data_IF_872822604472
#
_entry.id   IF_872822604472
#
_cell.length_a   1.000
_cell.length_b   1.000
_cell.length_c   1.000
_cell.angle_alpha   90.00
_cell.angle_beta   90.00
_cell.angle_gamma   90.00
#
_symmetry.space_group_name_H-M   'P 1'
#
loop_
_entity.id
_entity.type
_entity.pdbx_description
1 polymer ?
#
# COMPACT_ATOMS: atom_id res chain seq x y z
N UNK A 1 30.95 32.27 21.96
CA UNK A 1 30.51 32.18 20.50
C UNK A 1 30.96 30.69 20.32
N UNK A 2 30.11 30.16 18.59
CA UNK A 2 30.08 29.05 18.58
C UNK A 2 31.31 28.60 17.94
N UNK A 3 31.95 27.70 18.24
CA UNK A 3 33.46 27.21 18.06
C UNK A 3 33.32 27.34 16.43
N UNK A 4 34.37 28.01 15.36
CA UNK A 4 34.16 28.15 14.21
C UNK A 4 34.21 26.22 13.49
N UNK A 5 35.02 24.98 14.33
CA UNK A 5 35.45 23.76 14.18
C UNK A 5 33.74 22.93 14.60
N UNK A 6 33.54 23.20 15.32
CA UNK A 6 31.92 22.67 15.15
C UNK A 6 31.20 23.17 14.20
N UNK A 7 31.09 24.22 13.32
CA UNK A 7 30.24 24.41 11.75
C UNK A 7 30.70 24.10 11.40
N UNK A 8 32.16 23.58 11.01
CA UNK A 8 32.61 23.24 9.96
C UNK A 8 32.43 21.73 9.79
N UNK A 9 32.36 20.67 11.19
CA UNK A 9 32.17 19.40 11.30
C UNK A 9 30.36 19.31 11.02
N UNK A 10 29.46 19.88 11.76
CA UNK A 10 27.84 19.90 10.95
C UNK A 10 27.91 20.26 9.20
N UNK A 11 29.23 20.73 8.75
CA UNK A 11 28.86 21.12 7.54
C UNK A 11 29.13 19.95 6.81
N UNK A 12 30.36 19.38 6.89
CA UNK A 12 30.58 17.56 6.32
C UNK A 12 29.51 16.57 6.82
N UNK A 13 29.09 16.78 8.09
CA UNK A 13 27.96 15.97 8.61
C UNK A 13 27.07 16.04 7.19
N UNK A 14 26.43 17.54 6.97
CA UNK A 14 25.06 17.44 5.97
C UNK A 14 25.81 17.09 4.60
N UNK A 15 27.11 17.53 4.38
CA UNK A 15 27.26 16.92 3.04
C UNK A 15 27.08 15.48 2.76
N UNK A 16 27.87 14.66 3.51
CA UNK A 16 27.64 13.20 3.72
C UNK A 16 26.06 12.69 3.94
N UNK A 17 25.14 13.52 4.61
CA UNK A 17 24.08 12.92 5.05
C UNK A 17 22.79 13.42 3.32
N UNK A 18 23.49 14.29 2.46
CA UNK A 18 22.74 14.57 1.22
C UNK A 18 23.24 14.01 0.09
N UNK A 19 24.42 13.20 0.38
CA UNK A 19 25.04 12.57 -0.41
C UNK A 19 23.88 11.02 -0.76
N UNK A 20 24.06 10.35 0.78
CA UNK A 20 23.48 9.35 1.26
C UNK A 20 21.89 9.21 0.54
N UNK A 21 21.32 10.46 1.12
CA UNK A 21 20.00 10.57 0.30
C UNK A 21 19.63 10.73 -0.69
N UNK A 22 20.47 11.33 -1.18
CA UNK A 22 20.62 11.12 -3.02
C UNK A 22 20.49 10.12 -4.14
N UNK A 23 21.62 9.29 -3.57
CA UNK A 23 21.57 7.97 -3.61
C UNK A 23 20.32 7.51 -3.53
N UNK A 24 19.63 7.35 -1.96
CA UNK A 24 18.81 6.86 -1.83
C UNK A 24 17.35 7.18 -2.79
N UNK A 25 17.58 7.86 -3.18
CA UNK A 25 16.10 8.58 -4.21
C UNK A 25 16.52 7.84 -5.31
N UNK A 26 18.11 7.70 -6.12
CA UNK A 26 18.29 7.25 -7.22
C UNK A 26 17.40 5.65 -7.17
N UNK A 27 17.94 5.29 -6.54
CA UNK A 27 17.97 3.15 -6.01
C UNK A 27 16.23 3.64 -6.06
N UNK A 28 15.17 4.59 -4.98
CA UNK A 28 14.04 4.38 -4.82
C UNK A 28 13.44 4.76 -6.43
N UNK A 29 13.62 5.34 -7.29
CA UNK A 29 13.21 5.93 -8.31
C UNK A 29 13.16 4.83 -9.74
N UNK A 30 14.50 4.16 -9.55
CA UNK A 30 14.55 3.14 -10.29
C UNK A 30 14.24 2.00 -9.87
N UNK A 31 13.57 1.29 -8.43
CA UNK A 31 13.44 0.64 -8.14
C UNK A 31 11.60 0.63 -8.14
N UNK A 32 10.84 2.37 -8.00
CA UNK A 32 9.74 2.98 -8.73
C UNK A 32 9.10 2.57 -10.08
N UNK A 33 10.18 3.01 -10.73
CA UNK A 33 10.05 2.61 -12.17
C UNK A 33 10.04 1.25 -12.70
N UNK A 34 10.77 0.22 -12.29
CA UNK A 34 10.40 -1.05 -12.30
C UNK A 34 9.35 -1.50 -12.02
N UNK A 35 9.06 -1.61 -11.07
CA UNK A 35 7.37 -1.56 -10.29
C UNK A 35 6.51 -0.78 -11.16
N UNK A 36 6.49 -0.34 -11.43
CA UNK A 36 5.21 0.62 -12.26
C UNK A 36 5.16 -0.19 -13.77
N UNK A 37 6.08 -0.22 -14.73
CA UNK A 37 6.54 -0.83 -15.55
C UNK A 37 5.87 -2.43 -15.60
N UNK A 38 6.19 -3.25 -14.38
CA UNK A 38 5.47 -4.55 -14.25
C UNK A 38 4.01 -4.05 -14.09
N UNK A 39 3.22 -3.15 -13.55
CA UNK A 39 2.23 -2.85 -13.49
C UNK A 39 1.39 -2.58 -14.79
N UNK A 40 2.00 -1.77 -15.30
CA UNK A 40 1.38 -1.69 -17.18
C UNK A 40 1.71 -2.50 -18.31
N UNK A 41 2.55 -3.22 -17.46
CA UNK A 41 2.58 -4.57 -18.61
C UNK A 41 1.92 -5.51 -18.00
N UNK A 42 1.04 -5.89 -17.03
CA UNK A 42 -0.37 -6.34 -16.69
C UNK A 42 -1.35 -6.41 -17.16
N UNK A 43 -1.36 -4.97 -17.13
CA UNK A 43 -2.62 -3.83 -17.57
C UNK A 43 -3.95 -4.45 -18.18
N UNK A 44 -3.23 -4.70 -19.56
CA UNK A 44 -4.20 -5.89 -20.54
C UNK A 44 -4.81 -6.76 -20.15
N UNK A 45 -4.28 -7.75 -19.48
CA UNK A 45 -4.47 -9.02 -18.89
C UNK A 45 -5.20 -8.57 -17.87
N UNK A 46 -4.94 -8.10 -16.47
CA UNK A 46 -6.19 -7.55 -15.64
C UNK A 46 -7.24 -7.27 -16.08
N UNK A 47 -7.44 -6.48 -17.70
CA UNK A 47 -8.79 -5.38 -17.58
C UNK A 47 -9.31 -6.48 -18.31
N UNK A 48 -8.77 -7.79 -19.49
CA UNK A 48 -9.62 -8.51 -19.98
C UNK A 48 -10.27 -9.86 -19.00
N UNK A 49 -9.13 -10.20 -17.88
CA UNK A 49 -10.17 -10.89 -17.04
C UNK A 49 -11.28 -10.59 -16.27
N UNK A 50 -10.35 -9.06 -15.88
CA UNK A 50 -11.86 -8.35 -15.36
C UNK A 50 -13.23 -8.51 -16.26
N UNK A 51 -12.95 -8.27 -17.61
CA UNK A 51 -14.07 -8.53 -18.37
C UNK A 51 -14.69 -9.36 -18.32
N UNK A 52 -13.94 -11.11 -18.82
CA UNK A 52 -14.60 -11.83 -18.44
C UNK A 52 -15.24 -12.44 -17.60
N UNK A 53 -15.09 -12.01 -16.15
CA UNK A 53 -15.11 -12.22 -14.96
C UNK A 53 -16.90 -11.43 -14.46
N UNK A 54 -16.98 -10.10 -15.35
CA UNK A 54 -18.14 -9.76 -15.22
C UNK A 54 -18.93 -10.31 -16.18
N UNK A 55 -18.56 -10.45 -17.72
CA UNK A 55 -20.06 -11.29 -18.81
C UNK A 55 -20.20 -12.24 -18.24
N UNK A 56 -19.04 -13.53 -17.27
CA UNK A 56 -19.50 -14.52 -16.69
C UNK A 56 -20.55 -14.32 -15.69
N UNK A 57 -20.07 -13.61 -14.72
CA UNK A 57 -21.25 -12.81 -13.34
C UNK A 57 -22.95 -12.03 -14.52
N UNK A 58 -22.76 -11.91 -15.50
CA UNK A 58 -24.17 -11.28 -15.87
C UNK A 58 -25.01 -12.30 -16.40
N UNK A 59 -24.14 -13.22 -17.59
CA UNK A 59 -24.85 -14.61 -18.20
C UNK A 59 -25.11 -15.20 -17.35
N UNK A 60 -24.62 -15.99 -16.17
CA UNK A 60 -24.96 -17.07 -15.26
C UNK A 60 -25.90 -16.77 -14.41
N UNK A 61 -27.21 -17.11 -15.34
CA UNK A 61 -28.48 -16.91 -14.14
C UNK A 61 -29.03 -18.14 -13.58
N UNK A 62 -27.93 -18.91 -13.35
CA UNK A 62 -28.12 -20.17 -12.62
C UNK A 62 -26.78 -20.69 -11.81
N UNK A 63 -25.57 -20.02 -11.77
CA UNK A 63 -23.92 -19.96 -11.37
C UNK A 63 -24.65 -19.80 -9.80
N UNK A 64 -24.15 -21.05 -8.56
CA UNK A 64 -24.43 -21.14 -7.48
C UNK A 64 -22.79 -21.27 -7.52
N UNK A 65 -22.34 -19.92 -7.09
CA UNK A 65 -20.90 -19.66 -6.54
C UNK A 65 -20.47 -19.13 -5.70
N UNK A 66 -19.92 -19.60 -4.26
CA UNK A 66 -19.43 -18.31 -3.07
C UNK A 66 -19.03 -17.02 -3.63
N UNK A 67 -18.60 -16.61 -4.28
CA UNK A 67 -17.86 -15.53 -4.51
C UNK A 67 -19.05 -14.35 -5.60
N UNK A 68 -19.76 -14.70 -6.15
CA UNK A 68 -20.97 -14.09 -7.03
C UNK A 68 -22.33 -14.25 -6.22
N UNK A 69 -22.67 -14.56 -4.72
CA UNK A 69 -23.54 -14.88 -3.62
C UNK A 69 -23.57 -13.23 -3.18
N UNK A 70 -24.64 -12.37 -3.45
CA UNK A 70 -24.97 -11.28 -2.82
C UNK A 70 -25.52 -11.85 -1.37
N UNK A 71 -24.87 -11.52 -0.12
CA UNK A 71 -25.38 -11.32 1.32
C UNK A 71 -25.84 -10.39 1.78
N UNK A 72 -26.83 -10.11 2.46
CA UNK A 72 -27.46 -9.69 2.85
C UNK A 72 -27.34 -8.81 4.51
N UNK A 73 -26.49 -9.74 4.84
CA UNK A 73 -25.38 -9.19 5.94
C UNK A 73 -24.24 -9.63 6.14
N UNK A 74 -23.25 -9.00 6.58
CA UNK A 74 -21.85 -9.44 6.11
C UNK A 74 -21.32 -9.52 8.25
N UNK A 75 -21.00 -11.06 8.31
CA UNK A 75 -20.75 -10.85 9.34
C UNK A 75 -19.21 -10.77 10.08
N UNK A 76 -18.34 -10.97 8.88
CA UNK A 76 -17.18 -11.11 9.22
C UNK A 76 -16.46 -10.57 8.28
N UNK A 77 -15.74 -9.66 8.23
CA UNK A 77 -14.80 -9.16 6.94
C UNK A 77 -12.98 -9.30 7.53
N UNK A 78 -12.55 -9.53 6.32
CA UNK A 78 -10.79 -9.85 6.18
C UNK A 78 -10.41 -8.51 5.60
N UNK A 79 -9.67 -7.41 6.86
CA UNK A 79 -9.19 -6.58 6.03
C UNK A 79 -7.31 -6.76 5.85
N UNK A 80 -7.30 -6.61 4.68
CA UNK A 80 -5.72 -6.63 4.19
C UNK A 80 -4.93 -5.03 3.95
N UNK A 81 -3.92 -5.08 5.12
CA UNK A 81 -3.24 -3.54 5.12
C UNK A 81 -1.87 -3.86 4.58
N UNK A 82 -1.50 -2.73 3.50
CA UNK A 82 -0.43 -3.14 2.87
C UNK A 82 0.34 -1.73 3.07
N UNK A 83 1.44 -2.64 3.72
CA UNK A 83 2.87 -1.25 4.26
C UNK A 83 3.77 -1.21 3.54
N UNK A 84 4.88 -0.69 3.99
CA UNK A 84 5.85 -1.18 3.09
C UNK A 84 7.25 -1.56 4.06
N UNK A 85 7.85 -2.47 4.05
CA UNK A 85 9.16 -2.45 4.63
C UNK A 85 10.07 -2.06 5.52
N UNK A 86 10.03 -0.96 4.67
CA UNK A 86 11.29 0.39 5.21
C UNK A 86 10.68 1.26 5.35
N UNK A 87 10.98 2.35 6.14
CA UNK A 87 11.18 3.84 6.84
C UNK A 87 11.78 4.80 5.51
N UNK A 88 11.93 5.92 6.09
CA UNK A 88 11.87 7.00 4.90
C UNK A 88 11.08 7.10 4.04
N UNK A 89 9.76 7.17 3.75
CA UNK A 89 8.68 6.86 2.92
C UNK A 89 8.14 8.19 3.08
N UNK A 90 8.34 9.12 3.63
CA UNK A 90 7.33 10.32 3.78
C UNK A 90 6.59 9.90 4.68
N UNK A 91 4.85 10.21 4.16
CA UNK A 91 3.73 10.09 4.64
C UNK A 91 3.20 8.76 4.93
N UNK A 92 3.91 7.85 3.55
CA UNK A 92 2.95 6.56 2.92
C UNK A 92 2.58 5.48 4.02
N UNK A 93 3.60 5.50 5.08
CA UNK A 93 2.72 3.86 6.29
C UNK A 93 2.16 4.59 7.24
N UNK A 94 1.92 5.97 7.40
CA UNK A 94 1.50 6.95 8.42
C UNK A 94 0.40 6.87 7.76
N UNK A 95 0.05 7.15 6.07
CA UNK A 95 -1.46 7.45 5.54
C UNK A 95 -2.47 6.02 5.48
N UNK A 96 -1.18 5.06 5.20
CA UNK A 96 -2.26 3.56 4.76
C UNK A 96 -2.45 3.02 6.38
N UNK A 97 -2.10 3.29 7.41
CA UNK A 97 -2.18 2.66 8.64
C UNK A 97 -3.30 4.02 9.15
N UNK A 98 -3.63 5.36 8.88
CA UNK A 98 -4.72 6.20 9.38
C UNK A 98 -6.06 5.41 8.38
N UNK A 99 -6.05 5.54 7.33
CA UNK A 99 -7.03 5.14 6.13
C UNK A 99 -7.43 3.41 7.01
N UNK A 100 -6.44 2.97 7.35
CA UNK A 100 -7.34 1.36 7.63
C UNK A 100 -7.87 1.00 8.98
N UNK A 101 -6.89 2.58 9.81
CA UNK A 101 -7.60 2.82 11.38
C UNK A 101 -8.75 3.10 11.13
N UNK A 102 -9.39 4.06 10.59
CA UNK A 102 -10.46 4.40 9.96
C UNK A 102 -11.25 3.58 9.42
N UNK A 103 -11.30 2.99 8.95
CA UNK A 103 -12.13 1.92 7.85
C UNK A 103 -12.73 0.66 9.12
N UNK A 104 -11.65 0.18 10.03
CA UNK A 104 -11.69 -0.63 11.24
C UNK A 104 -12.88 -0.03 12.22
N UNK A 105 -12.51 0.75 12.67
CA UNK A 105 -13.40 1.93 13.46
C UNK A 105 -14.98 1.82 12.96
N UNK A 106 -14.80 1.93 11.64
CA UNK A 106 -16.40 2.13 11.36
C UNK A 106 -17.02 0.85 11.61
N UNK A 107 -16.20 -0.37 10.80
CA UNK A 107 -16.89 -1.42 10.53
C UNK A 107 -16.73 -2.41 12.31
N UNK A 108 -16.24 -2.13 13.15
CA UNK A 108 -16.42 -2.70 14.43
C UNK A 108 -17.75 -1.45 15.07
N UNK A 109 -17.98 -0.48 14.90
CA UNK A 109 -19.24 0.36 15.05
C UNK A 109 -20.68 -0.59 14.76
N UNK A 110 -20.20 -0.87 13.53
CA UNK A 110 -21.63 -1.62 12.79
C UNK A 110 -21.52 -3.07 13.65
N UNK A 111 -20.94 -3.59 14.45
CA UNK A 111 -20.51 -4.82 15.00
C UNK A 111 -19.98 -6.42 14.10
N UNK A 112 -19.41 -5.95 13.08
CA UNK A 112 -18.73 -6.50 12.04
C UNK A 112 -17.66 -7.21 12.59
N UNK A 113 -17.04 -8.39 12.63
CA UNK A 113 -15.80 -9.07 12.94
C UNK A 113 -15.01 -9.11 12.21
N UNK A 114 -13.87 -8.52 12.82
CA UNK A 114 -12.41 -8.06 12.25
C UNK A 114 -11.10 -9.14 11.67
N UNK A 115 -10.96 -9.77 10.63
CA UNK A 115 -10.04 -10.34 10.55
C UNK A 115 -8.86 -9.39 9.98
N UNK A 116 -7.68 -8.97 10.60
CA UNK A 116 -6.97 -8.21 9.98
C UNK A 116 -5.45 -9.56 10.06
N UNK A 117 -5.03 -8.66 8.81
CA UNK A 117 -3.65 -9.07 7.75
C UNK A 117 -3.16 -7.85 7.75
N UNK A 118 -1.94 -8.09 7.58
CA UNK A 118 -0.44 -6.75 7.37
C UNK A 118 0.40 -7.80 6.63
N UNK A 119 0.81 -7.22 6.02
CA UNK A 119 1.58 -7.06 4.66
C UNK A 119 2.85 -6.17 4.58
N UNK A 120 3.69 -6.08 5.63
CA UNK A 120 4.90 -4.96 5.63
C UNK A 120 5.37 -5.09 7.06
N UNK A 121 6.17 -4.17 7.26
CA UNK A 121 6.87 -4.54 8.69
C UNK A 121 6.82 -3.34 9.52
N UNK A 122 6.17 -2.23 8.98
CA UNK A 122 6.13 -0.44 9.24
C UNK A 122 4.86 -0.23 9.32
#
# INVERSE_FOLDING_TARGET
MAKTRAIVKRRKAIRNIRKITRTMELIATARFKKAMDRATEAAAYTKKIAELAADLSATATNVSHPLLEKRERVNNNLVLVLCSNRGLCGGYNAGILREAGAAIRTMRQEGINIHLEVSGKR
#
